data_IF_819026316249
#
_entry.id   IF_819026316249
#
_cell.length_a   1.000
_cell.length_b   1.000
_cell.length_c   1.000
_cell.angle_alpha   90.00
_cell.angle_beta   90.00
_cell.angle_gamma   90.00
#
_symmetry.space_group_name_H-M   'P 1'
#
loop_
_entity.id
_entity.type
_entity.pdbx_description
1 polymer ?
#
# COMPACT_ATOMS: atom_id res chain seq x y z
N UNK A 1 20.97 16.43 -8.71
CA UNK A 1 20.90 14.62 -9.17
C UNK A 1 19.94 15.39 -10.81
N UNK A 2 20.93 14.27 -11.35
CA UNK A 2 20.41 14.38 -12.87
C UNK A 2 19.68 12.49 -13.04
N UNK A 3 18.40 12.61 -12.57
CA UNK A 3 17.53 11.74 -13.10
C UNK A 3 17.70 11.41 -14.29
N UNK A 4 18.28 9.81 -14.41
CA UNK A 4 17.99 9.28 -15.58
C UNK A 4 16.74 8.83 -16.22
N UNK A 5 16.02 8.85 -17.25
CA UNK A 5 14.81 7.96 -17.55
C UNK A 5 14.60 6.49 -17.31
N UNK A 6 15.89 5.80 -16.44
CA UNK A 6 15.67 4.85 -16.48
C UNK A 6 15.36 4.34 -14.83
N UNK A 7 15.63 5.31 -14.21
CA UNK A 7 15.45 5.91 -12.97
C UNK A 7 13.72 6.34 -12.34
N UNK A 8 13.40 6.49 -13.89
CA UNK A 8 11.50 6.87 -13.65
C UNK A 8 10.74 5.90 -13.22
N UNK A 9 11.24 4.95 -12.81
CA UNK A 9 9.97 3.60 -12.03
C UNK A 9 10.04 3.74 -10.43
N UNK A 10 8.83 3.44 -9.71
CA UNK A 10 8.69 3.39 -8.26
C UNK A 10 9.38 2.17 -8.18
N UNK A 11 9.91 1.67 -8.36
CA UNK A 11 11.37 0.43 -7.45
C UNK A 11 11.84 0.39 -7.85
N UNK A 12 12.97 1.68 -8.31
CA UNK A 12 14.17 2.56 -8.34
C UNK A 12 14.22 3.53 -7.78
N UNK A 13 13.04 4.28 -7.81
CA UNK A 13 12.86 5.06 -6.46
C UNK A 13 13.22 4.77 -5.05
N UNK A 14 12.61 3.73 -4.80
CA UNK A 14 12.19 2.94 -3.79
C UNK A 14 13.69 2.06 -2.93
N UNK A 15 14.32 2.01 -4.10
CA UNK A 15 15.58 1.01 -3.46
C UNK A 15 16.72 2.12 -2.45
N UNK A 16 16.22 3.81 -3.52
CA UNK A 16 16.88 5.08 -2.55
C UNK A 16 16.59 5.16 -1.17
N UNK A 17 15.24 4.71 -1.19
CA UNK A 17 14.70 5.08 0.41
C UNK A 17 15.52 4.36 1.61
N UNK A 18 16.28 5.05 2.55
CA UNK A 18 16.79 4.85 3.64
C UNK A 18 15.54 4.43 4.81
N UNK A 19 14.89 5.45 5.01
CA UNK A 19 13.72 5.64 6.27
C UNK A 19 12.26 5.26 5.82
N UNK A 20 12.29 3.96 5.51
CA UNK A 20 10.71 4.00 4.47
C UNK A 20 9.40 4.07 5.66
N UNK A 21 9.68 3.92 6.84
CA UNK A 21 8.34 4.58 7.61
C UNK A 21 8.08 6.22 7.04
N UNK A 22 9.15 7.24 6.87
CA UNK A 22 8.32 8.42 6.34
C UNK A 22 7.84 8.42 5.16
N UNK A 23 7.76 6.94 4.71
CA UNK A 23 6.59 6.84 3.57
C UNK A 23 5.27 6.96 3.83
N UNK A 24 4.78 6.66 5.20
CA UNK A 24 3.90 6.30 5.49
C UNK A 24 2.80 7.57 5.93
N UNK A 25 2.70 8.70 5.91
CA UNK A 25 3.10 10.09 5.83
C UNK A 25 1.99 10.70 4.12
N UNK A 26 3.26 10.05 3.41
CA UNK A 26 2.83 10.40 2.00
C UNK A 26 2.16 9.30 0.87
N UNK A 27 2.03 7.98 1.55
CA UNK A 27 1.93 7.21 1.23
C UNK A 27 0.54 5.69 1.67
N UNK A 28 0.44 5.97 2.66
CA UNK A 28 -0.62 5.36 3.76
C UNK A 28 -1.93 5.27 3.19
N UNK A 29 -2.11 4.44 2.99
CA UNK A 29 -4.22 4.12 2.72
C UNK A 29 -4.85 5.52 3.72
N UNK A 30 -6.11 5.86 3.09
CA UNK A 30 -6.79 6.53 3.91
C UNK A 30 -8.11 5.49 4.30
N UNK A 31 -8.71 6.81 5.14
CA UNK A 31 -9.83 5.83 5.99
C UNK A 31 -10.66 4.87 5.18
N UNK A 32 -11.48 4.24 5.61
CA UNK A 32 -12.40 3.05 4.94
C UNK A 32 -13.37 4.45 3.74
N UNK A 33 -14.01 5.36 4.71
CA UNK A 33 -14.82 6.67 4.46
C UNK A 33 -14.16 7.10 3.02
N UNK A 34 -12.85 7.30 3.03
CA UNK A 34 -11.94 8.38 2.07
C UNK A 34 -12.29 7.40 0.46
N UNK A 35 -12.95 6.11 0.49
CA UNK A 35 -12.93 5.46 -0.51
C UNK A 35 -14.26 5.22 -0.88
N UNK A 36 -14.73 5.20 -1.77
CA UNK A 36 -16.13 5.86 -2.47
C UNK A 36 -16.62 4.03 -2.54
N UNK A 37 -15.88 2.95 -2.86
CA UNK A 37 -16.24 1.92 -3.20
C UNK A 37 -15.06 1.18 -2.97
N UNK A 38 -15.61 -0.53 -2.87
CA UNK A 38 -14.30 -1.51 -2.58
C UNK A 38 -12.94 -1.71 -4.02
N UNK A 39 -13.77 -1.15 -5.04
CA UNK A 39 -12.89 -1.28 -6.63
C UNK A 39 -11.82 -0.03 -6.61
N UNK A 40 -12.10 1.34 -5.25
CA UNK A 40 -11.20 2.02 -5.25
C UNK A 40 -9.99 1.53 -4.42
N UNK A 41 -10.41 1.14 -3.40
CA UNK A 41 -9.28 0.02 -1.99
C UNK A 41 -8.88 -0.55 -2.95
N UNK A 42 -9.26 -1.51 -3.98
CA UNK A 42 -8.11 -2.38 -4.71
C UNK A 42 -7.22 -1.75 -6.11
N UNK A 43 -8.09 -0.64 -6.30
CA UNK A 43 -7.21 0.36 -7.28
C UNK A 43 -6.01 0.64 -6.86
N UNK A 44 -5.80 1.20 -5.41
CA UNK A 44 -4.90 1.71 -4.84
C UNK A 44 -4.16 1.02 -4.12
N UNK A 45 -4.36 -0.16 -4.23
CA UNK A 45 -3.70 -1.93 -3.60
C UNK A 45 -2.78 -1.47 -4.61
N UNK A 46 -3.34 -2.26 -6.38
CA UNK A 46 -2.82 -2.69 -7.45
C UNK A 46 -2.19 -2.09 -8.53
N UNK A 47 -2.56 -0.44 -8.44
CA UNK A 47 -2.25 -0.06 -9.68
C UNK A 47 -1.79 1.54 -8.76
N UNK A 48 -2.43 2.00 -7.83
CA UNK A 48 -2.10 3.11 -7.21
C UNK A 48 -3.14 4.08 -7.00
N UNK A 49 -3.04 5.04 -6.35
CA UNK A 49 -4.00 6.02 -6.28
C UNK A 49 -3.51 7.37 -7.28
N UNK A 50 -5.07 7.40 -8.19
CA UNK A 50 -4.79 8.33 -8.92
C UNK A 50 -5.21 10.09 -7.91
N UNK A 51 -4.40 10.90 -8.29
CA UNK A 51 -4.19 12.45 -7.62
C UNK A 51 -4.33 13.20 -8.67
N UNK A 52 -5.95 14.07 -8.61
CA UNK A 52 -6.07 14.94 -9.44
C UNK A 52 -5.70 15.15 -10.80
N UNK A 53 -5.93 14.31 -11.76
CA UNK A 53 -5.64 13.69 -13.32
C UNK A 53 -4.49 13.14 -13.59
N UNK A 54 -3.24 14.06 -12.96
CA UNK A 54 -2.17 13.76 -13.89
C UNK A 54 -0.91 12.51 -13.06
N UNK A 55 -1.02 12.72 -11.70
CA UNK A 55 -0.46 11.75 -10.75
C UNK A 55 -0.96 10.63 -10.24
N UNK A 56 -0.29 9.77 -10.20
CA UNK A 56 -0.60 8.49 -9.65
C UNK A 56 0.65 8.24 -8.34
N UNK A 57 -0.17 7.90 -7.42
CA UNK A 57 0.70 7.60 -6.44
C UNK A 57 1.44 5.99 -6.58
N UNK A 58 2.46 5.16 -6.02
CA UNK A 58 2.81 4.17 -6.61
C UNK A 58 1.47 2.94 -5.97
N UNK A 59 1.72 1.59 -6.29
CA UNK A 59 0.90 1.19 -5.83
C UNK A 59 0.97 0.47 -4.18
N UNK A 60 0.49 0.57 -3.51
CA UNK A 60 0.41 -0.34 -2.24
C UNK A 60 0.89 -1.09 -1.95
N UNK A 61 0.48 -2.27 -2.74
CA UNK A 61 1.10 -3.57 -3.15
C UNK A 61 3.00 -3.50 -3.42
N UNK A 62 3.08 -2.57 -3.81
CA UNK A 62 4.67 -2.71 -4.11
C UNK A 62 5.60 -1.70 -3.06
N UNK A 63 4.86 -0.96 -2.08
CA UNK A 63 5.20 -0.26 -0.84
C UNK A 63 5.27 -2.21 -0.25
N UNK A 64 4.41 -2.25 0.06
CA UNK A 64 4.18 -3.35 1.06
C UNK A 64 4.82 -4.83 0.46
N UNK A 65 5.21 -5.17 -0.69
CA UNK A 65 6.67 -6.38 -0.75
C UNK A 65 7.29 -6.47 -0.98
N UNK A 66 7.66 -4.85 -0.99
CA UNK A 66 9.47 -4.12 0.00
C UNK A 66 9.63 -4.31 1.45
N UNK A 67 9.00 -3.55 1.67
CA UNK A 67 9.19 -3.28 2.87
C UNK A 67 8.10 -4.12 4.51
N UNK A 68 6.95 -4.82 3.57
CA UNK A 68 5.93 -5.28 4.27
C UNK A 68 6.28 -6.69 4.98
N UNK A 69 7.59 -7.02 4.81
CA UNK A 69 8.54 -8.29 5.64
C UNK A 69 9.16 -7.91 6.14
N UNK A 70 9.78 -6.75 5.73
CA UNK A 70 10.82 -6.34 6.99
C UNK A 70 10.74 -5.67 8.07
N UNK A 71 11.38 -6.14 9.21
CA UNK A 71 11.16 -5.81 10.26
C UNK A 71 12.32 -4.51 10.54
N UNK A 72 11.38 -3.60 11.29
CA UNK A 72 12.48 -2.19 11.48
C UNK A 72 13.64 -2.60 12.41
N UNK A 73 14.65 -2.84 11.69
CA UNK A 73 16.12 -3.28 12.87
C UNK A 73 16.63 -2.10 13.67
N UNK A 74 15.95 -0.93 13.88
CA UNK A 74 16.31 -0.03 14.28
C UNK A 74 15.81 0.16 15.81
N UNK A 75 15.11 -0.67 16.01
CA UNK A 75 14.72 -0.94 17.32
C UNK A 75 14.13 -2.29 17.50
N UNK A 76 14.82 -3.64 18.05
CA UNK A 76 15.28 -4.94 18.27
C UNK A 76 14.05 -6.09 18.56
N UNK A 77 12.85 -4.79 18.87
CA UNK A 77 11.47 -5.57 19.32
C UNK A 77 9.72 -5.41 18.11
N UNK A 78 10.36 -5.37 17.03
CA UNK A 78 9.22 -4.42 16.11
C UNK A 78 8.75 -5.61 15.30
N UNK A 79 7.49 -5.99 15.73
CA UNK A 79 6.54 -6.87 15.05
C UNK A 79 6.24 -6.45 14.13
N UNK A 80 6.51 -5.39 13.81
CA UNK A 80 5.64 -4.53 12.54
C UNK A 80 6.70 -4.23 11.30
N UNK A 81 5.61 -4.25 10.17
CA UNK A 81 6.73 -3.98 9.17
C UNK A 81 7.58 -2.48 9.17
N UNK A 82 8.33 -1.99 8.29
CA UNK A 82 9.20 -1.09 8.32
C UNK A 82 9.14 -0.01 8.08
N UNK A 83 7.73 0.24 7.40
CA UNK A 83 7.32 1.46 5.89
C UNK A 83 5.92 1.90 7.07
N UNK A 84 5.47 1.16 8.35
CA UNK A 84 4.33 1.38 8.83
C UNK A 84 4.87 1.60 10.19
N UNK A 85 4.07 3.02 11.01
CA UNK A 85 4.45 3.25 12.26
C UNK A 85 3.99 2.62 13.48
N UNK A 86 4.57 2.40 14.29
CA UNK A 86 4.39 1.03 15.31
C UNK A 86 4.10 1.33 16.67
N UNK A 87 3.70 2.59 17.08
CA UNK A 87 3.06 3.10 17.99
C UNK A 87 1.71 4.22 17.56
N UNK A 88 1.63 4.05 16.42
CA UNK A 88 0.08 4.73 15.89
C UNK A 88 -0.55 4.08 16.00
N UNK A 89 -1.83 4.25 16.85
CA UNK A 89 -3.10 3.41 17.35
C UNK A 89 -4.00 3.44 15.86
N UNK A 90 -3.70 5.21 15.28
CA UNK A 90 -4.83 5.21 13.95
C UNK A 90 -4.27 4.51 12.81
N UNK A 91 -3.23 4.71 12.55
CA UNK A 91 -2.33 4.27 11.69
C UNK A 91 -2.35 2.80 11.21
N UNK A 92 -2.35 2.09 12.46
CA UNK A 92 -2.63 0.44 12.93
C UNK A 92 -4.41 0.36 12.43
N UNK A 93 -4.94 1.02 12.90
CA UNK A 93 -6.64 0.77 12.27
C UNK A 93 -6.88 1.27 11.19
N UNK A 94 -6.26 1.90 10.50
CA UNK A 94 -6.53 1.95 9.48
C UNK A 94 -6.00 1.86 7.97
N UNK A 95 -4.58 0.84 8.66
CA UNK A 95 -3.69 -0.37 7.85
C UNK A 95 -5.01 -1.48 8.17
N UNK A 96 -4.95 -2.04 8.88
CA UNK A 96 -5.91 -3.62 9.47
C UNK A 96 -7.43 -3.32 8.88
N UNK A 97 -8.43 -2.10 8.93
CA UNK A 97 -8.99 -1.81 7.99
C UNK A 97 -8.98 -2.08 6.26
N UNK A 98 -8.23 -1.39 5.86
CA UNK A 98 -8.03 -1.13 4.50
C UNK A 98 -6.78 -2.45 3.79
N UNK A 99 -6.51 -3.61 4.96
CA UNK A 99 -6.01 -4.61 4.15
C UNK A 99 -6.66 -5.95 4.78
N UNK A 100 -8.08 -5.62 5.57
CA UNK A 100 -8.84 -6.68 5.49
C UNK A 100 -9.31 -7.29 3.89
N UNK A 101 -10.33 -6.06 3.41
CA UNK A 101 -10.39 -5.76 1.98
C UNK A 101 -9.28 -6.44 1.40
N UNK A 102 -8.13 -6.06 0.88
CA UNK A 102 -7.56 -6.31 0.26
C UNK A 102 -7.08 -7.83 0.39
N UNK A 103 -6.72 -8.31 1.45
CA UNK A 103 -6.77 -9.65 1.38
C UNK A 103 -7.77 -10.67 0.94
N UNK A 104 -9.10 -10.17 1.36
CA UNK A 104 -10.00 -10.88 0.74
C UNK A 104 -10.40 -10.95 -0.43
N UNK A 105 -9.95 -9.71 -1.26
CA UNK A 105 -10.16 -9.90 -2.61
C UNK A 105 -8.57 -10.82 -3.10
N UNK A 106 -7.59 -10.87 -2.62
CA UNK A 106 -6.58 -11.66 -2.94
C UNK A 106 -7.09 -13.04 -2.55
N UNK A 107 -7.49 -13.49 -1.95
CA UNK A 107 -8.12 -15.09 -1.32
C UNK A 107 -8.88 -15.29 -2.18
N UNK A 108 -9.97 -14.53 -2.62
CA UNK A 108 -11.11 -15.22 -3.81
C UNK A 108 -10.24 -15.07 -5.29
N UNK A 109 -9.60 -14.13 -5.67
CA UNK A 109 -8.79 -14.21 -6.89
C UNK A 109 -7.63 -15.75 -7.17
N UNK A 110 -7.24 -15.98 -5.59
CA UNK A 110 -5.80 -17.17 -5.42
C UNK A 110 -7.16 -17.97 -6.02
N UNK A 111 -8.44 -18.48 -5.26
CA UNK A 111 -9.08 -19.45 -5.34
C UNK A 111 -10.32 -19.46 -6.99
N UNK A 112 -9.68 -18.70 -7.93
CA UNK A 112 -10.00 -18.54 -8.97
C UNK A 112 -10.94 -17.79 -9.66
N UNK A 113 -11.68 -16.36 -9.06
CA UNK A 113 -12.88 -16.05 -9.50
C UNK A 113 -11.54 -14.46 -9.94
N UNK A 114 -12.63 -13.97 -10.70
CA UNK A 114 -12.20 -12.93 -11.41
C UNK A 114 -11.67 -11.49 -10.16
N UNK A 115 -11.53 -10.51 -10.61
CA UNK A 115 -11.11 -9.65 -9.73
C UNK A 115 -12.77 -8.74 -9.70
N UNK A 116 -13.18 -8.60 -11.14
CA UNK A 116 -13.90 -7.71 -10.98
C UNK A 116 -15.66 -8.08 -10.38
N UNK A 117 -15.71 -9.74 -10.49
CA UNK A 117 -16.72 -10.68 -9.68
C UNK A 117 -16.34 -10.43 -8.40
N UNK A 118 -15.23 -10.35 -7.61
CA UNK A 118 -14.61 -10.40 -6.19
C UNK A 118 -15.33 -8.63 -6.12
N UNK A 119 -15.19 -8.04 -6.95
CA UNK A 119 -15.13 -6.20 -5.90
C UNK A 119 -16.59 -6.41 -6.11
N UNK A 120 -17.70 -7.00 -6.82
CA UNK A 120 -19.16 -6.70 -6.96
C UNK A 120 -19.44 -7.21 -5.58
N UNK A 121 -19.15 -8.63 -5.61
CA UNK A 121 -19.46 -9.17 -4.07
C UNK A 121 -19.24 -8.65 -2.87
N UNK A 122 -18.83 -7.60 -2.94
CA UNK A 122 -17.86 -6.92 -1.69
C UNK A 122 -18.44 -5.35 -1.44
N UNK A 123 -19.06 -5.23 -2.46
CA UNK A 123 -20.34 -3.61 -2.24
C UNK A 123 -21.17 -4.07 -1.88
#
# INVERSE_FOLDING_TARGET
>A
PTFKKLETNWQSIFSKVTNPVQLWDCYAPRSLGDYPDVKTIWQSWSEGTVLDDIRRLPPLRLIENKWGSLKNGTMGKGRLPSWRPHNDVKARKIWGNYHFFVKRIETMIAEGQSSDDVIQALE
#
